data_IF_224551987754
#
_entry.id   IF_224551987754
#
_cell.length_a   1.000
_cell.length_b   1.000
_cell.length_c   1.000
_cell.angle_alpha   90.00
_cell.angle_beta   90.00
_cell.angle_gamma   90.00
#
_symmetry.space_group_name_H-M   'P 1'
#
loop_
_entity.id
_entity.type
_entity.pdbx_description
1 polymer ?
#
# COMPACT_ATOMS: atom_id res chain seq x y z
N UNK A 1 -12.39 13.19 -8.37
CA UNK A 1 -11.91 11.96 -8.58
C UNK A 1 -12.19 10.60 -8.36
N UNK A 2 -12.25 9.97 -9.61
CA UNK A 2 -13.68 8.76 -9.83
C UNK A 2 -12.74 7.66 -8.50
N UNK A 3 -12.56 7.96 -7.66
CA UNK A 3 -12.44 6.73 -6.46
C UNK A 3 -13.94 5.96 -6.17
N UNK A 4 -15.23 6.55 -6.01
CA UNK A 4 -16.50 6.11 -6.03
C UNK A 4 -17.32 6.77 -6.75
N UNK A 5 -18.46 6.01 -7.21
CA UNK A 5 -19.09 6.25 -7.86
C UNK A 5 -20.44 6.61 -7.39
N UNK A 6 -21.40 7.40 -7.49
CA UNK A 6 -22.84 6.92 -6.62
C UNK A 6 -24.01 6.40 -8.11
N UNK A 7 -24.43 5.31 -6.69
CA UNK A 7 -25.31 4.82 -7.20
C UNK A 7 -26.53 5.28 -7.68
N UNK A 8 -27.40 5.34 -8.89
CA UNK A 8 -28.45 5.63 -8.90
C UNK A 8 -29.36 4.70 -9.39
N UNK A 9 -29.49 3.52 -9.58
CA UNK A 9 -30.04 2.49 -10.37
C UNK A 9 -31.33 2.33 -9.86
N UNK A 10 -32.52 2.06 -9.99
CA UNK A 10 -33.95 2.15 -9.34
C UNK A 10 -34.09 0.62 -8.98
N UNK A 11 -33.00 -0.67 -9.28
CA UNK A 11 -33.24 -1.66 -8.40
C UNK A 11 -31.91 -2.22 -7.88
N UNK A 12 -32.13 -3.17 -7.10
CA UNK A 12 -30.61 -3.55 -6.88
C UNK A 12 -30.01 -4.85 -7.89
N UNK A 13 -29.18 -4.45 -7.32
CA UNK A 13 -28.47 -5.89 -8.78
C UNK A 13 -28.29 -7.32 -7.59
N UNK A 14 -28.15 -8.09 -8.61
CA UNK A 14 -28.55 -9.99 -8.01
C UNK A 14 -27.28 -10.43 -6.87
N UNK A 15 -26.65 -9.34 -6.80
CA UNK A 15 -25.20 -9.54 -5.90
C UNK A 15 -24.62 -8.33 -5.88
N UNK A 16 -24.75 -7.81 -4.65
CA UNK A 16 -24.15 -6.86 -3.36
C UNK A 16 -23.71 -6.79 -2.45
N UNK A 17 -22.86 -6.46 -1.85
CA UNK A 17 -22.03 -5.96 -0.29
C UNK A 17 -21.99 -4.73 -0.37
N UNK A 18 -22.72 -4.44 0.71
CA UNK A 18 -22.56 -3.24 1.14
C UNK A 18 -21.84 -3.21 2.72
N UNK A 19 -20.23 -2.19 2.67
CA UNK A 19 -19.48 -2.72 3.35
C UNK A 19 -19.43 -1.15 4.68
N UNK A 20 -19.75 -1.51 5.66
CA UNK A 20 -19.63 -1.02 7.05
C UNK A 20 -18.20 -0.31 6.88
N UNK A 21 -18.85 1.20 7.03
CA UNK A 21 -17.44 2.04 7.42
C UNK A 21 -17.68 2.98 8.72
N UNK A 22 -16.36 3.31 9.12
CA UNK A 22 -16.41 4.72 9.90
C UNK A 22 -15.11 5.39 9.64
N UNK A 23 -14.97 6.51 10.77
CA UNK A 23 -13.32 7.46 10.70
C UNK A 23 -12.91 7.21 11.71
N UNK A 24 -11.69 6.74 12.05
CA UNK A 24 -10.80 6.55 13.26
C UNK A 24 -9.99 8.00 12.54
N UNK A 25 -9.78 8.79 14.01
CA UNK A 25 -8.97 10.21 13.82
C UNK A 25 -7.75 9.14 14.97
N UNK A 26 -6.48 10.17 14.25
CA UNK A 26 -5.21 10.07 14.16
C UNK A 26 -4.77 11.40 14.71
N UNK A 27 -4.87 11.69 15.64
CA UNK A 27 -4.50 13.31 15.90
C UNK A 27 -3.00 13.24 15.84
N UNK A 28 -2.41 12.41 16.13
CA UNK A 28 -0.94 12.37 15.70
C UNK A 28 -0.31 12.18 14.39
N UNK A 29 -1.06 11.49 13.33
CA UNK A 29 -0.73 11.94 12.37
C UNK A 29 -0.89 13.28 11.36
N UNK A 30 0.57 14.10 10.88
CA UNK A 30 0.35 14.83 10.25
C UNK A 30 -0.20 14.85 8.78
N UNK A 31 -0.31 13.95 8.30
CA UNK A 31 -0.79 13.58 6.96
C UNK A 31 -1.76 13.43 6.54
N UNK A 32 -2.45 12.59 7.74
CA UNK A 32 -3.55 11.74 7.42
C UNK A 32 -4.50 11.62 8.65
N UNK A 33 -4.72 12.86 9.67
CA UNK A 33 -5.68 13.02 10.84
C UNK A 33 -6.83 11.93 10.62
N UNK A 34 -7.79 11.68 9.50
CA UNK A 34 -8.84 10.78 9.51
C UNK A 34 -8.36 9.76 8.42
N UNK A 35 -8.68 8.85 9.43
CA UNK A 35 -8.49 7.37 8.41
C UNK A 35 -10.05 7.09 8.48
N UNK A 36 -10.67 6.81 7.39
CA UNK A 36 -11.55 6.06 6.80
C UNK A 36 -11.28 4.25 7.39
N UNK A 37 -12.26 3.68 7.53
CA UNK A 37 -12.29 2.12 7.58
C UNK A 37 -13.24 1.29 7.43
N UNK A 38 -13.33 0.33 6.20
CA UNK A 38 -14.22 -0.17 5.64
C UNK A 38 -13.73 -1.59 5.98
N UNK A 39 -15.06 -2.15 6.71
CA UNK A 39 -15.45 -3.34 7.30
C UNK A 39 -15.48 -4.32 6.63
N UNK A 40 -15.02 -5.10 5.45
CA UNK A 40 -15.11 -6.40 4.62
C UNK A 40 -15.57 -7.61 5.35
N UNK A 41 -15.69 -7.74 7.01
CA UNK A 41 -15.39 -8.76 7.68
C UNK A 41 -16.67 -9.05 8.37
N UNK A 42 -17.25 -7.77 8.30
CA UNK A 42 -18.71 -7.81 8.60
C UNK A 42 -19.77 -8.87 8.26
N UNK A 43 -20.47 -10.05 8.98
CA UNK A 43 -21.31 -10.72 8.40
C UNK A 43 -22.77 -9.94 7.84
N UNK A 44 -23.03 -10.73 6.92
CA UNK A 44 -24.26 -10.17 6.25
C UNK A 44 -25.55 -10.87 6.89
N UNK A 45 -26.97 -10.92 7.13
CA UNK A 45 -28.04 -11.66 7.25
C UNK A 45 -27.77 -13.19 6.51
N UNK A 46 -26.73 -13.36 5.47
CA UNK A 46 -26.56 -14.58 5.36
C UNK A 46 -25.15 -15.25 6.29
N UNK A 47 -25.08 -14.70 7.32
CA UNK A 47 -23.85 -15.48 8.22
C UNK A 47 -22.24 -14.73 7.64
N UNK A 48 -22.24 -14.97 6.17
CA UNK A 48 -21.17 -14.67 5.45
C UNK A 48 -20.82 -13.08 5.56
N UNK A 49 -19.45 -12.88 5.58
CA UNK A 49 -18.75 -11.73 5.37
C UNK A 49 -18.40 -11.60 3.68
N UNK A 50 -17.73 -10.58 3.36
CA UNK A 50 -17.47 -10.52 2.04
C UNK A 50 -15.50 -11.40 1.88
N UNK A 51 -15.39 -11.20 3.30
CA UNK A 51 -13.29 -11.44 3.28
C UNK A 51 -13.57 -12.63 3.47
N UNK A 52 -14.92 -13.64 4.22
CA UNK A 52 -14.45 -14.90 4.14
C UNK A 52 -15.01 -15.70 2.51
N UNK A 53 -15.68 -14.98 1.58
CA UNK A 53 -16.20 -15.21 0.71
C UNK A 53 -15.05 -15.07 -0.77
N UNK A 54 -14.23 -14.05 -0.37
CA UNK A 54 -12.86 -13.61 -1.27
C UNK A 54 -11.99 -14.30 -1.06
N UNK A 55 -10.97 -14.72 -1.98
CA UNK A 55 -9.88 -15.29 -2.07
C UNK A 55 -8.94 -14.81 -2.15
N UNK A 56 -7.70 -14.99 -0.75
CA UNK A 56 -6.58 -13.89 -0.49
C UNK A 56 -5.70 -13.78 -1.74
N UNK A 57 -5.23 -14.70 -2.57
CA UNK A 57 -4.72 -14.74 -3.91
C UNK A 57 -3.31 -15.22 -3.56
N UNK A 58 -2.94 -15.93 -2.34
CA UNK A 58 -2.08 -16.12 -1.77
C UNK A 58 -0.44 -14.72 -1.71
N UNK A 59 0.78 -15.62 -0.89
CA UNK A 59 1.34 -14.53 -0.65
C UNK A 59 2.43 -14.84 -2.14
N UNK A 60 2.54 -13.20 -2.34
CA UNK A 60 3.20 -13.20 -3.96
C UNK A 60 4.63 -12.51 -3.19
N UNK A 61 5.00 -11.86 -1.84
CA UNK A 61 5.75 -10.86 -1.33
C UNK A 61 7.02 -11.97 -0.83
N UNK A 62 8.36 -11.23 -1.29
CA UNK A 62 9.28 -11.45 0.07
C UNK A 62 9.05 -11.61 1.36
N UNK A 63 9.77 -12.28 1.99
CA UNK A 63 9.51 -12.45 3.08
C UNK A 63 10.56 -11.51 4.13
N UNK A 64 9.90 -10.59 4.50
CA UNK A 64 10.51 -9.28 5.00
C UNK A 64 11.90 -9.35 5.62
N UNK A 65 12.70 -10.34 6.38
CA UNK A 65 13.71 -10.36 6.76
C UNK A 65 14.35 -10.75 5.64
N UNK A 66 14.02 -11.21 4.13
CA UNK A 66 15.20 -11.42 2.82
C UNK A 66 14.97 -9.93 2.30
N UNK A 67 14.24 -8.75 2.38
CA UNK A 67 14.16 -7.79 1.80
C UNK A 67 14.85 -6.73 2.75
N UNK A 68 15.05 -6.88 4.43
CA UNK A 68 15.55 -6.27 4.99
C UNK A 68 17.24 -6.30 4.66
N UNK A 69 17.61 -7.57 4.78
CA UNK A 69 19.08 -8.27 4.57
C UNK A 69 19.33 -8.15 2.84
N UNK A 70 18.38 -7.66 2.06
CA UNK A 70 18.96 -6.93 0.60
C UNK A 70 19.18 -5.49 0.83
N UNK A 71 18.71 -5.03 1.44
CA UNK A 71 18.42 -3.25 1.66
C UNK A 71 19.67 -3.15 2.53
N UNK A 72 20.03 -3.93 3.44
CA UNK A 72 21.13 -3.93 4.51
C UNK A 72 22.68 -4.38 3.82
N UNK A 73 22.67 -5.07 2.88
CA UNK A 73 23.93 -5.33 1.52
C UNK A 73 24.16 -3.85 1.31
N UNK A 74 23.52 -3.09 1.13
CA UNK A 74 23.76 -1.99 0.00
C UNK A 74 24.13 -0.88 0.94
N UNK A 75 25.77 -0.35 0.22
CA UNK A 75 26.18 0.81 0.94
C UNK A 75 25.04 2.19 1.19
N UNK A 76 24.38 2.35 0.21
CA UNK A 76 23.88 3.71 0.27
C UNK A 76 22.57 2.68 -0.18
N UNK A 77 21.85 3.09 1.28
CA UNK A 77 20.26 2.92 0.89
C UNK A 77 18.72 3.73 0.83
N UNK A 78 18.26 3.40 0.04
CA UNK A 78 17.14 4.11 -0.26
C UNK A 78 15.53 3.44 0.50
N UNK A 79 14.59 4.47 1.17
CA UNK A 79 13.83 3.68 1.19
C UNK A 79 12.96 4.67 0.77
N UNK A 80 11.69 4.41 -0.05
CA UNK A 80 10.93 5.70 -0.22
C UNK A 80 9.15 4.58 -0.22
N UNK A 81 7.87 5.43 -0.32
CA UNK A 81 6.84 4.57 -0.26
C UNK A 81 5.56 4.78 -1.47
N UNK A 82 4.77 4.20 -1.76
CA UNK A 82 3.52 4.60 -3.08
C UNK A 82 3.08 5.19 -2.57
N UNK A 83 2.71 6.61 -2.78
CA UNK A 83 1.48 7.36 -2.45
C UNK A 83 0.08 6.86 -2.71
N UNK A 84 -0.49 6.30 -1.72
CA UNK A 84 -1.81 6.02 -1.89
C UNK A 84 -2.21 5.06 -2.66
N UNK A 85 -1.15 4.06 -2.79
CA UNK A 85 -1.05 2.58 -3.67
C UNK A 85 -2.61 2.18 -4.27
N UNK A 86 -2.90 1.52 -3.20
CA UNK A 86 -4.30 0.97 -3.58
C UNK A 86 -5.34 1.38 -4.10
N UNK A 87 -5.32 3.35 -4.29
CA UNK A 87 -6.27 4.06 -4.67
C UNK A 87 -5.92 4.39 -5.68
N UNK A 88 -4.98 3.66 -6.78
CA UNK A 88 -4.12 4.14 -7.74
C UNK A 88 -4.70 2.56 -8.38
N UNK A 89 -5.34 1.35 -7.85
CA UNK A 89 -5.66 0.22 -8.40
C UNK A 89 -6.90 0.67 -8.93
N UNK A 90 -7.26 0.17 -10.12
CA UNK A 90 -9.05 0.09 -10.69
C UNK A 90 -9.33 -1.30 -10.14
N UNK A 91 -10.52 -1.25 -9.62
CA UNK A 91 -11.05 -2.43 -9.97
C UNK A 91 -12.09 -3.21 -10.68
N UNK A 92 -12.31 -4.44 -11.41
CA UNK A 92 -12.81 -4.45 -12.64
C UNK A 92 -14.15 -4.12 -12.76
N UNK A 93 -14.93 -3.85 -13.06
CA UNK A 93 -16.17 -3.14 -13.09
C UNK A 93 -17.44 -4.11 -12.72
N UNK A 94 -17.42 -5.46 -13.08
CA UNK A 94 -18.32 -6.27 -12.81
C UNK A 94 -18.19 -6.81 -11.69
N UNK A 95 -16.75 -6.08 -10.50
CA UNK A 95 -16.79 -6.48 -9.37
C UNK A 95 -17.27 -5.34 -8.62
N UNK A 96 -17.64 -3.98 -8.84
CA UNK A 96 -17.62 -3.06 -7.82
C UNK A 96 -18.72 -3.12 -6.71
N UNK A 97 -20.08 -3.50 -7.34
CA UNK A 97 -20.82 -4.17 -6.76
C UNK A 97 -20.38 -4.92 -5.51
N UNK A 98 -19.78 -5.67 -5.23
CA UNK A 98 -19.37 -6.41 -4.07
C UNK A 98 -18.55 -5.22 -2.60
N UNK A 99 -18.53 -3.96 -3.51
CA UNK A 99 -17.53 -2.73 -2.88
C UNK A 99 -18.31 -1.75 -2.44
N UNK A 100 -19.85 -2.03 -2.15
CA UNK A 100 -20.84 -0.84 -2.28
C UNK A 100 -21.11 -0.42 -0.61
N UNK A 101 -21.04 1.12 -0.59
CA UNK A 101 -21.25 1.53 0.90
C UNK A 101 -22.50 2.94 0.65
N UNK A 102 -22.97 2.89 1.83
CA UNK A 102 -24.15 4.03 2.08
C UNK A 102 -23.28 4.92 2.88
N UNK A 103 -23.64 6.44 2.42
CA UNK A 103 -23.31 7.80 3.13
C UNK A 103 -24.48 8.59 3.30
N UNK A 104 -24.25 9.14 4.53
CA UNK A 104 -25.30 10.43 4.82
C UNK A 104 -24.28 11.50 5.02
N UNK A 105 -24.99 12.66 4.49
CA UNK A 105 -24.33 14.25 4.94
C UNK A 105 -23.95 14.70 6.36
N UNK A 106 -25.95 14.83 6.37
CA UNK A 106 -26.16 14.83 7.74
C UNK A 106 -27.29 14.36 8.15
N UNK A 107 -27.32 14.18 9.26
CA UNK A 107 -28.68 12.80 10.42
C UNK A 107 -29.91 13.19 9.00
N UNK A 108 -30.59 14.21 9.08
CA UNK A 108 -31.61 14.40 7.98
C UNK A 108 -31.55 14.45 6.76
N UNK A 109 -30.42 14.06 5.78
CA UNK A 109 -30.48 13.78 4.63
C UNK A 109 -31.26 12.06 4.34
N UNK A 110 -31.16 11.86 3.04
CA UNK A 110 -31.22 10.78 2.28
C UNK A 110 -30.03 9.97 2.07
N UNK A 111 -30.06 8.72 2.72
CA UNK A 111 -29.04 7.71 2.18
C UNK A 111 -28.82 7.35 0.83
N UNK A 112 -27.87 7.72 0.41
CA UNK A 112 -27.14 7.66 -0.85
C UNK A 112 -26.01 7.18 -0.74
N UNK A 113 -26.08 5.90 -2.06
CA UNK A 113 -25.56 4.73 -1.91
C UNK A 113 -24.31 4.99 -3.18
N UNK A 114 -22.90 4.11 -2.56
CA UNK A 114 -21.76 4.55 -3.84
C UNK A 114 -21.07 3.24 -4.10
N UNK A 115 -20.37 3.04 -4.63
CA UNK A 115 -19.38 2.08 -5.24
C UNK A 115 -18.36 2.46 -5.40
N UNK A 116 -17.34 1.57 -4.68
CA UNK A 116 -15.93 2.08 -4.83
C UNK A 116 -15.25 1.15 -6.33
N UNK A 117 -14.91 2.19 -6.79
CA UNK A 117 -14.31 2.27 -8.32
C UNK A 117 -12.66 1.50 -7.75
N UNK A 118 -11.92 1.31 -7.22
CA UNK A 118 -10.79 0.99 -6.99
C UNK A 118 -10.61 0.42 -5.89
N UNK A 119 -8.89 -0.25 -5.35
CA UNK A 119 -8.75 -1.29 -3.93
C UNK A 119 -9.27 -1.04 -3.20
N UNK A 120 -9.57 -1.53 -1.74
CA UNK A 120 -10.18 -1.03 -0.77
C UNK A 120 -9.56 -2.10 0.17
N UNK A 121 -8.68 -0.81 1.59
CA UNK A 121 -7.99 -1.74 2.80
C UNK A 121 -8.87 -2.22 3.08
N UNK A 122 -8.72 -3.48 3.95
CA UNK A 122 -9.57 -4.27 4.67
C UNK A 122 -10.50 -5.58 4.18
N UNK A 123 -10.02 -5.54 2.51
CA UNK A 123 -10.62 -6.20 1.98
C UNK A 123 -9.37 -7.46 1.82
N UNK A 124 -9.92 -8.83 1.91
CA UNK A 124 -8.33 -10.09 2.21
C UNK A 124 -8.08 -9.77 0.97
N UNK A 125 -8.10 -9.92 -0.29
CA UNK A 125 -7.36 -9.53 -1.71
C UNK A 125 -6.83 -8.65 -1.74
N UNK A 126 -6.94 -7.67 -0.74
CA UNK A 126 -6.05 -5.96 -1.39
C UNK A 126 -4.45 -5.84 -1.61
N UNK A 127 -3.87 -6.90 -0.82
CA UNK A 127 -2.20 -7.24 -0.27
C UNK A 127 -2.18 -7.92 -1.88
N UNK A 128 -2.65 -8.81 -2.77
CA UNK A 128 -2.50 -9.53 -3.85
C UNK A 128 -2.40 -8.74 -4.51
N UNK A 129 -3.24 -8.06 -5.00
CA UNK A 129 -3.82 -6.90 -6.03
C UNK A 129 -2.73 -6.30 -6.38
N UNK A 130 -2.58 -5.37 -5.15
CA UNK A 130 -1.23 -4.45 -4.95
C UNK A 130 -0.30 -4.78 -5.54
N UNK A 131 0.13 -6.18 -5.52
CA UNK A 131 1.37 -6.46 -5.73
C UNK A 131 1.35 -7.35 -6.72
N UNK A 132 0.43 -7.82 -7.07
CA UNK A 132 0.03 -8.19 -8.89
C UNK A 132 0.06 -7.35 -9.81
N UNK A 133 -0.68 -6.22 -9.52
CA UNK A 133 -0.25 -4.51 -10.29
C UNK A 133 1.24 -4.36 -10.67
N UNK A 134 2.01 -4.21 -9.46
CA UNK A 134 3.45 -3.79 -9.55
C UNK A 134 4.60 -5.22 -10.11
N UNK A 135 3.68 -6.21 -9.96
CA UNK A 135 4.89 -7.17 -11.05
C UNK A 135 4.09 -7.37 -12.39
N UNK A 136 2.82 -6.82 -12.84
CA UNK A 136 2.40 -6.07 -14.12
C UNK A 136 3.09 -5.40 -14.72
N UNK A 137 3.08 -4.14 -14.36
CA UNK A 137 3.93 -3.07 -14.83
C UNK A 137 5.45 -3.10 -14.57
N UNK A 138 6.40 -4.56 -14.14
CA UNK A 138 7.01 -4.79 -14.50
C UNK A 138 7.66 -5.41 -15.73
N UNK A 139 6.22 -6.56 -15.65
CA UNK A 139 6.18 -6.99 -17.20
C UNK A 139 5.70 -6.26 -18.32
N UNK A 140 5.11 -5.18 -18.29
CA UNK A 140 4.87 -4.51 -19.54
C UNK A 140 6.47 -3.18 -19.54
N UNK A 141 6.16 -2.79 -18.56
CA UNK A 141 7.53 -1.78 -19.33
C UNK A 141 8.87 -1.71 -17.92
N UNK A 142 9.33 -2.51 -17.67
CA UNK A 142 10.36 -2.85 -16.71
C UNK A 142 11.74 -3.31 -17.62
N UNK A 143 11.57 -3.85 -18.68
CA UNK A 143 12.43 -3.70 -19.90
C UNK A 143 13.40 -2.36 -20.25
N UNK A 144 12.69 -1.10 -19.79
CA UNK A 144 12.70 -0.01 -20.02
C UNK A 144 13.83 0.27 -18.87
N UNK A 145 13.61 -0.19 -17.65
CA UNK A 145 14.13 0.16 -16.48
C UNK A 145 15.09 -0.48 -15.53
N UNK A 146 15.80 -1.39 -16.20
CA UNK A 146 16.33 -2.67 -15.74
C UNK A 146 16.58 -2.41 -14.16
N UNK A 147 17.08 -1.74 -13.75
CA UNK A 147 17.39 -1.52 -12.07
C UNK A 147 16.30 -1.02 -10.96
N UNK A 148 15.29 -0.36 -11.68
CA UNK A 148 13.82 -0.24 -10.93
C UNK A 148 13.40 -1.52 -11.56
N UNK A 149 13.03 -2.31 -12.48
CA UNK A 149 12.75 -3.82 -12.71
C UNK A 149 12.91 -4.53 -11.38
N UNK A 150 14.70 -5.22 -11.14
CA UNK A 150 14.36 -5.84 -10.43
C UNK A 150 14.29 -5.07 -8.88
N UNK A 151 14.66 -4.58 -8.59
CA UNK A 151 14.30 -3.66 -7.38
C UNK A 151 12.88 -3.65 -6.96
N UNK A 152 12.00 -3.56 -7.63
CA UNK A 152 10.56 -3.46 -7.62
C UNK A 152 10.10 -5.09 -7.40
N UNK A 153 10.94 -5.98 -8.08
CA UNK A 153 10.48 -7.25 -7.88
C UNK A 153 11.09 -7.72 -6.67
N UNK A 154 12.39 -7.41 -6.32
CA UNK A 154 12.95 -8.39 -4.64
C UNK A 154 12.62 -7.01 -3.76
N UNK A 155 12.50 -5.62 -4.16
CA UNK A 155 12.88 -4.93 -2.41
C UNK A 155 11.21 -4.45 -2.00
N UNK A 156 10.53 -4.23 -2.66
CA UNK A 156 8.70 -4.25 -2.20
C UNK A 156 8.43 -4.98 -1.23
N UNK A 157 7.74 -4.29 -0.45
CA UNK A 157 6.78 -4.69 0.70
C UNK A 157 5.47 -3.86 0.77
N UNK A 158 4.50 -4.39 0.15
CA UNK A 158 3.38 -3.75 -0.13
C UNK A 158 3.80 -2.52 -0.82
N UNK A 159 3.34 -0.96 -0.24
CA UNK A 159 3.63 0.14 -0.60
C UNK A 159 5.49 0.66 -0.23
N UNK A 160 6.16 0.01 0.73
CA UNK A 160 6.79 0.14 1.33
C UNK A 160 8.13 -0.07 0.31
N UNK A 161 8.99 0.30 -0.23
CA UNK A 161 10.38 0.23 -1.23
C UNK A 161 11.68 0.27 -0.18
N UNK A 162 12.04 -0.89 -0.10
CA UNK A 162 13.27 -1.00 0.84
C UNK A 162 14.81 -1.21 0.03
N UNK A 163 15.41 -0.40 -0.83
CA UNK A 163 16.41 -0.84 -1.75
C UNK A 163 17.89 -0.21 -1.71
N UNK A 164 18.66 -0.01 -2.92
CA UNK A 164 19.65 0.28 -2.85
C UNK A 164 21.06 0.24 -3.56
N UNK A 165 22.27 0.62 -3.20
CA UNK A 165 22.98 0.45 -4.58
C UNK A 165 24.79 0.40 -3.91
N UNK A 166 25.63 -0.29 -4.36
CA UNK A 166 26.96 -0.04 -3.66
C UNK A 166 27.77 1.26 -3.62
N UNK A 167 27.12 2.88 -4.93
CA UNK A 167 27.90 3.28 -4.88
C UNK A 167 26.61 4.86 -5.18
N UNK A 168 27.07 6.02 -5.50
CA UNK A 168 26.60 7.03 -5.63
C UNK A 168 25.75 7.07 -7.16
N UNK A 169 26.54 6.91 -8.11
CA UNK A 169 26.07 6.73 -9.35
C UNK A 169 24.87 5.60 -9.83
N UNK A 170 25.02 4.47 -9.22
CA UNK A 170 24.64 3.94 -9.36
C UNK A 170 23.02 3.62 -8.66
N UNK A 171 22.76 4.63 -7.49
CA UNK A 171 22.01 4.65 -6.60
C UNK A 171 21.00 5.70 -6.96
N UNK A 172 21.84 6.87 -7.91
CA UNK A 172 20.92 8.02 -8.76
C UNK A 172 20.02 7.15 -9.55
N UNK A 173 20.98 6.49 -10.25
CA UNK A 173 20.43 6.08 -11.59
C UNK A 173 19.12 5.05 -11.54
N UNK A 174 19.18 4.49 -10.09
CA UNK A 174 18.50 3.37 -9.63
C UNK A 174 16.94 3.80 -9.60
N UNK A 175 17.23 5.20 -8.71
CA UNK A 175 16.19 6.45 -8.13
C UNK A 175 15.62 7.05 -9.00
N UNK A 176 16.06 7.16 -10.40
CA UNK A 176 15.88 8.11 -11.57
C UNK A 176 14.19 7.03 -12.25
N UNK A 177 15.54 5.71 -12.63
CA UNK A 177 14.69 4.53 -13.33
C UNK A 177 13.04 4.23 -12.50
N UNK A 178 13.38 4.17 -11.20
CA UNK A 178 12.23 3.97 -10.21
C UNK A 178 11.07 4.75 -10.37
N UNK A 179 11.21 6.00 -10.32
CA UNK A 179 10.39 7.50 -10.60
C UNK A 179 9.85 7.08 -11.68
N UNK A 180 10.67 7.03 -12.83
CA UNK A 180 10.16 6.69 -14.29
C UNK A 180 8.98 5.56 -14.59
N UNK A 181 9.63 4.53 -14.39
CA UNK A 181 8.87 3.28 -14.05
C UNK A 181 7.51 4.08 -13.66
N UNK A 182 7.40 3.84 -12.22
CA UNK A 182 6.28 4.67 -11.36
C UNK A 182 5.61 5.25 -11.96
N UNK A 183 5.64 6.30 -12.37
CA UNK A 183 4.93 7.50 -13.00
C UNK A 183 4.06 7.21 -14.62
N UNK A 184 5.08 5.91 -15.22
CA UNK A 184 4.50 5.41 -16.14
C UNK A 184 3.09 4.43 -15.89
N UNK A 185 2.79 3.63 -14.98
CA UNK A 185 1.91 3.12 -14.20
C UNK A 185 1.05 4.08 -13.54
N UNK A 186 1.15 5.38 -13.53
CA UNK A 186 0.59 6.37 -12.67
C UNK A 186 0.38 6.51 -11.49
N UNK A 187 1.43 6.10 -11.01
CA UNK A 187 1.74 5.88 -9.55
C UNK A 187 2.99 6.65 -9.06
N UNK A 188 2.96 7.37 -7.92
CA UNK A 188 4.11 8.31 -7.55
C UNK A 188 4.60 7.75 -6.11
N UNK A 189 6.09 7.80 -6.45
CA UNK A 189 7.07 7.35 -4.70
C UNK A 189 7.46 8.82 -4.28
N UNK A 190 6.59 8.30 -2.66
CA UNK A 190 7.42 9.64 -2.03
C UNK A 190 7.77 8.92 -0.81
N UNK A 191 8.34 10.35 0.00
CA UNK A 191 9.25 10.02 1.66
C UNK A 191 10.96 9.71 1.47
N UNK A 192 11.16 9.87 0.11
CA UNK A 192 12.60 9.55 0.29
C UNK A 192 13.29 9.49 1.38
N UNK A 193 13.98 8.46 1.66
CA UNK A 193 14.87 8.27 2.45
C UNK A 193 16.33 7.75 2.15
N UNK A 194 17.45 8.18 2.74
CA UNK A 194 18.71 7.75 2.23
C UNK A 194 19.69 8.51 3.21
N UNK A 195 20.84 7.28 3.64
CA UNK A 195 22.02 7.79 3.95
C UNK A 195 22.77 8.30 3.51
N UNK A 196 22.26 8.95 2.10
CA UNK A 196 23.11 9.90 1.34
C UNK A 196 22.76 11.34 0.79
N UNK A 197 22.88 12.48 1.51
CA UNK A 197 22.10 13.85 0.82
C UNK A 197 21.95 13.86 -0.65
N UNK A 198 23.00 13.73 -1.54
CA UNK A 198 23.06 13.87 -2.90
C UNK A 198 21.43 12.99 -3.75
N UNK A 199 20.92 12.17 -2.72
CA UNK A 199 19.84 11.45 -3.13
C UNK A 199 19.10 11.72 -2.79
N UNK A 200 18.54 12.84 -1.52
CA UNK A 200 17.77 13.11 -1.36
C UNK A 200 17.38 15.16 -2.06
N UNK A 201 18.94 15.61 -2.60
CA UNK A 201 18.64 17.24 -3.06
C UNK A 201 17.71 17.29 -4.32
N UNK A 202 17.92 16.13 -5.28
CA UNK A 202 17.04 16.29 -7.00
C UNK A 202 15.27 15.74 -6.34
N UNK A 203 14.75 15.67 -5.66
CA UNK A 203 13.47 15.25 -5.54
C UNK A 203 12.85 16.85 -5.54
N UNK A 204 12.48 16.35 -7.25
CA UNK A 204 11.29 17.51 -7.97
C UNK A 204 10.40 16.64 -7.93
N UNK A 205 9.61 16.54 -6.42
CA UNK A 205 8.36 16.25 -6.28
C UNK A 205 8.01 17.39 -5.33
N UNK A 206 7.28 18.29 -6.42
CA UNK A 206 6.23 19.20 -5.65
C UNK A 206 5.53 18.89 -4.37
N UNK A 207 5.56 18.61 -3.36
CA UNK A 207 4.80 18.10 -2.16
C UNK A 207 5.76 18.66 -1.19
N UNK A 208 6.22 19.85 -0.61
CA UNK A 208 6.36 20.40 0.45
C UNK A 208 7.32 19.85 1.46
N UNK A 209 7.68 19.22 1.41
CA UNK A 209 8.95 18.12 2.47
C UNK A 209 9.62 17.77 1.67
N UNK A 210 10.79 19.14 0.99
CA UNK A 210 12.00 18.42 0.62
C UNK A 210 13.05 18.39 1.76
N UNK A 211 12.97 18.00 2.76
CA UNK A 211 14.22 17.33 3.49
C UNK A 211 15.45 17.26 3.27
N UNK A 212 16.14 18.14 2.58
CA UNK A 212 17.72 17.78 2.01
C UNK A 212 18.77 17.36 3.36
N UNK A 213 18.13 17.10 4.67
CA UNK A 213 18.77 16.37 5.69
C UNK A 213 18.14 15.12 5.89
N UNK A 214 19.62 14.27 6.32
CA UNK A 214 19.95 13.01 6.20
C UNK A 214 18.72 12.67 7.85
N UNK A 215 17.72 11.99 7.71
CA UNK A 215 16.61 12.47 8.66
C UNK A 215 17.75 11.01 10.32
N UNK A 216 17.32 11.48 11.42
CA UNK A 216 17.83 10.74 12.40
C UNK A 216 17.64 9.41 12.51
N UNK A 217 16.19 9.14 11.90
CA UNK A 217 15.59 8.06 12.26
C UNK A 217 14.52 7.83 10.87
N UNK A 218 14.33 6.66 10.73
CA UNK A 218 12.70 6.46 9.34
C UNK A 218 12.38 4.91 9.57
N UNK A 219 10.85 5.20 9.70
CA UNK A 219 10.56 3.56 9.53
C UNK A 219 11.24 2.84 8.50
N UNK A 220 11.37 1.72 8.91
CA UNK A 220 11.77 0.31 7.82
C UNK A 220 11.45 -1.02 8.27
N UNK A 221 10.01 -1.15 7.65
CA UNK A 221 9.14 -2.51 7.49
C UNK A 221 8.70 -3.21 9.17
N UNK A 222 8.56 -2.02 10.19
CA UNK A 222 8.34 -2.61 11.62
C UNK A 222 9.69 -1.96 12.30
N UNK A 223 10.30 -1.53 11.61
CA UNK A 223 11.90 -1.27 12.68
C UNK A 223 12.41 0.25 12.76
N UNK A 224 13.01 0.82 13.21
CA UNK A 224 13.75 1.83 12.85
C UNK A 224 15.22 1.55 12.12
N UNK A 225 15.34 2.75 11.14
CA UNK A 225 16.63 2.82 10.05
C UNK A 225 17.42 4.22 10.82
N UNK A 226 18.51 3.65 10.97
CA UNK A 226 19.18 5.48 11.66
C UNK A 226 20.37 5.68 10.23
N UNK A 227 19.65 6.40 9.43
CA UNK A 227 20.62 6.17 8.02
C UNK A 227 22.28 6.89 8.26
N UNK A 228 22.10 7.91 9.41
CA UNK A 228 23.45 8.58 9.66
C UNK A 228 24.08 7.36 9.81
N UNK A 229 24.15 6.35 10.73
CA UNK A 229 24.73 5.47 11.60
C UNK A 229 24.69 4.14 10.88
N UNK A 230 24.11 4.26 9.83
CA UNK A 230 24.06 3.02 8.48
C UNK A 230 23.21 1.69 9.86
N UNK A 231 22.62 1.87 10.61
CA UNK A 231 22.03 0.48 11.23
C UNK A 231 20.42 0.57 11.59
N UNK A 232 19.88 -0.47 11.97
CA UNK A 232 18.46 -0.66 12.22
C UNK A 232 18.59 -0.73 13.84
N UNK A 233 17.49 -0.74 14.48
CA UNK A 233 16.73 -0.49 15.76
C UNK A 233 15.44 -0.70 15.92
N UNK A 234 15.23 -1.52 17.16
CA UNK A 234 13.94 -1.81 17.67
C UNK A 234 13.55 -0.57 18.38
N UNK A 235 11.93 -0.14 18.01
CA UNK A 235 11.55 0.69 19.15
C UNK A 235 11.00 -0.10 20.30
N UNK A 236 11.52 -0.01 21.23
CA UNK A 236 10.73 -0.76 23.03
C UNK A 236 9.86 0.35 23.68
N UNK A 237 8.81 0.26 23.58
CA UNK A 237 7.87 1.28 24.60
C UNK A 237 8.38 1.40 26.05
N UNK A 238 8.52 2.16 26.36
CA UNK A 238 9.41 2.05 28.47
C UNK A 238 8.00 0.68 28.82
N UNK A 239 6.90 0.78 28.70
CA UNK A 239 6.14 -0.01 29.55
C UNK A 239 6.06 -1.27 28.95
N UNK A 240 6.30 -2.20 29.13
CA UNK A 240 5.79 -3.48 28.30
C UNK A 240 5.15 -4.13 30.15
N UNK A 241 3.93 -4.43 30.07
CA UNK A 241 3.10 -5.12 30.83
C UNK A 241 3.09 -6.74 30.00
N UNK A 242 3.59 -7.68 31.00
CA UNK A 242 3.47 -8.78 30.39
C UNK A 242 2.39 -9.67 29.99
N UNK A 243 1.76 -9.48 28.70
CA UNK A 243 0.97 -9.93 27.85
C UNK A 243 0.94 -11.71 27.22
N UNK A 244 -0.24 -12.60 27.53
CA UNK A 244 -0.03 -14.12 27.42
C UNK A 244 0.22 -14.26 26.04
N UNK A 245 0.69 -15.30 25.58
CA UNK A 245 0.64 -15.50 24.06
C UNK A 245 -0.62 -15.72 23.34
N UNK A 246 -1.09 -14.83 22.19
CA UNK A 246 -2.11 -15.52 20.85
C UNK A 246 -1.76 -16.10 20.30
N UNK A 247 -2.28 -17.84 20.05
CA UNK A 247 -1.80 -18.46 18.43
C UNK A 247 -2.51 -18.00 17.65
N UNK A 248 -1.88 -17.40 16.22
CA UNK A 248 -2.01 -17.52 14.86
C UNK A 248 -2.58 -18.90 14.38
N UNK A 249 -3.85 -19.15 14.12
CA UNK A 249 -4.07 -20.16 12.63
C UNK A 249 -4.65 -19.85 11.79
N UNK A 250 -3.93 -20.29 10.22
CA UNK A 250 -3.98 -19.58 9.30
C UNK A 250 -4.66 -21.06 8.66
N UNK A 251 -6.15 -21.07 7.88
CA UNK A 251 -6.84 -21.85 6.97
C UNK A 251 -6.49 -20.70 5.58
N UNK A 252 -6.40 -21.56 4.69
CA UNK A 252 -6.30 -21.93 2.84
C UNK A 252 -7.64 -22.45 2.81
N UNK A 253 -8.47 -21.67 1.77
CA UNK A 253 -9.70 -22.24 0.62
C UNK A 253 -9.53 -21.62 -0.55
N UNK A 254 -9.49 -22.49 -1.80
CA UNK A 254 -9.69 -21.54 -2.93
C UNK A 254 -10.71 -21.42 -3.31
N UNK A 255 -11.57 -19.68 -3.41
CA UNK A 255 -12.58 -18.87 -3.69
C UNK A 255 -11.80 -18.23 -4.89
N UNK A 256 -13.11 -16.97 -5.72
CA UNK A 256 -12.97 -16.30 -6.46
C UNK A 256 -11.89 -14.78 -6.26
N UNK A 257 -11.59 -14.66 -7.07
CA UNK A 257 -10.45 -13.09 -6.80
C UNK A 257 -10.77 -12.12 -7.35
N UNK A 258 -11.00 -10.94 -6.72
CA UNK A 258 -11.23 -9.42 -7.54
C UNK A 258 -10.71 -9.39 -8.50
N UNK A 259 -10.84 -9.00 -10.09
CA UNK A 259 -9.95 -8.64 -11.09
C UNK A 259 -9.90 -6.83 -10.80
N UNK A 260 -8.69 -6.80 -11.43
CA UNK A 260 -8.37 -5.26 -11.49
C UNK A 260 -7.92 -4.89 -13.15
N UNK A 261 -8.09 -4.23 -13.44
CA UNK A 261 -7.14 -3.11 -14.58
C UNK A 261 -5.95 -2.03 -14.68
N UNK A 262 -5.28 -2.70 -15.31
CA UNK A 262 -3.98 -1.25 -15.42
C UNK A 262 -4.26 -0.46 -16.44
N UNK A 263 -4.37 0.78 -16.31
CA UNK A 263 -4.13 1.91 -17.33
C UNK A 263 -3.60 1.78 -18.19
#
# INVERSE_FOLDING_TARGET
>A
MGYMEQVFEVSEPTVAYYMPHHGVLRPDSKSTPLRTVFDASCATTTGESLNSILSNGGVIQDELFAILLRFRKNRIGLISDIKKMFRMIFIDESQRDLLRIVWKESIDDSIKTYKMNRVVYGTTCAPYLAQRVLKQLVMDDGHNYPLAASAVSSDMYMDDLLTGAADIYSAKQLKEQLIALFRGGGMQLHKWSSNCKELLANSEVSDGDISLTIPDETKALGLLWRPQKDSLAFSVPANVEPVNRVKLRKHQSSRPLLGFSIL
#
